data_IF_191668454610
#
_entry.id   IF_191668454610
#
_cell.length_a   1.000
_cell.length_b   1.000
_cell.length_c   1.000
_cell.angle_alpha   90.00
_cell.angle_beta   90.00
_cell.angle_gamma   90.00
#
_symmetry.space_group_name_H-M   'P 1'
#
loop_
_entity.id
_entity.type
_entity.pdbx_description
1 polymer ?
#
# COMPACT_ATOMS: atom_id res chain seq x y z
N UNK A 1 -19.32 16.90 -51.82
CA UNK A 1 -19.66 15.48 -51.86
C UNK A 1 -18.80 14.55 -50.94
N UNK A 2 -17.18 14.64 -51.04
CA UNK A 2 -16.31 14.19 -50.10
C UNK A 2 -16.37 14.93 -49.00
N UNK A 3 -16.47 15.80 -48.56
CA UNK A 3 -16.56 16.64 -47.28
C UNK A 3 -17.42 16.52 -46.38
N UNK A 4 -18.96 15.85 -47.06
CA UNK A 4 -19.85 15.20 -46.26
C UNK A 4 -19.91 14.10 -45.95
N UNK A 5 -19.38 12.90 -47.01
CA UNK A 5 -18.56 12.01 -46.26
C UNK A 5 -17.81 11.69 -45.46
N UNK A 6 -16.86 12.78 -45.44
CA UNK A 6 -15.48 12.32 -44.36
C UNK A 6 -16.16 12.75 -43.00
N UNK A 7 -17.00 13.92 -42.57
CA UNK A 7 -17.48 14.22 -41.87
C UNK A 7 -18.24 13.16 -41.10
N UNK A 8 -19.20 12.45 -41.85
CA UNK A 8 -20.30 11.39 -41.71
C UNK A 8 -19.44 10.09 -41.18
N UNK A 9 -18.14 10.04 -41.45
CA UNK A 9 -17.15 9.14 -41.32
C UNK A 9 -16.40 9.37 -39.88
N UNK A 10 -16.22 10.72 -39.62
CA UNK A 10 -15.26 11.42 -38.77
C UNK A 10 -16.56 11.14 -36.95
N UNK A 11 -17.61 11.59 -37.60
CA UNK A 11 -19.05 11.33 -36.51
C UNK A 11 -19.09 9.99 -36.17
N UNK A 12 -18.70 8.95 -37.35
CA UNK A 12 -19.51 7.71 -36.48
C UNK A 12 -17.76 6.82 -36.35
N UNK A 13 -17.23 7.35 -36.36
CA UNK A 13 -15.68 6.80 -35.41
C UNK A 13 -16.07 7.41 -33.98
N UNK A 14 -16.47 8.48 -33.85
CA UNK A 14 -16.39 8.97 -32.71
C UNK A 14 -17.54 8.58 -32.23
N UNK A 15 -18.48 8.10 -32.66
CA UNK A 15 -19.90 7.02 -31.78
C UNK A 15 -18.99 5.74 -31.55
N UNK A 16 -18.30 5.45 -32.45
CA UNK A 16 -18.07 4.00 -32.06
C UNK A 16 -17.13 3.94 -30.96
N UNK A 17 -16.39 4.64 -30.46
CA UNK A 17 -15.38 5.06 -29.22
C UNK A 17 -15.66 5.43 -28.16
N UNK A 18 -17.26 5.89 -28.39
CA UNK A 18 -17.61 6.47 -27.04
C UNK A 18 -17.73 4.97 -26.51
N UNK A 19 -17.09 4.39 -25.27
CA UNK A 19 -16.73 3.43 -24.24
C UNK A 19 -18.22 3.23 -23.86
N UNK A 20 -18.93 2.57 -23.82
CA UNK A 20 -19.92 2.30 -23.85
C UNK A 20 -19.98 1.67 -21.56
N UNK A 21 -20.38 2.84 -21.10
CA UNK A 21 -19.58 3.21 -19.67
C UNK A 21 -21.85 2.24 -19.61
N UNK A 22 -21.25 1.21 -19.09
CA UNK A 22 -22.05 0.54 -17.67
C UNK A 22 -22.16 1.47 -16.82
N UNK A 23 -22.50 2.64 -16.66
CA UNK A 23 -22.20 3.44 -15.48
C UNK A 23 -22.42 2.74 -14.23
N UNK A 24 -20.97 2.77 -13.14
CA UNK A 24 -20.93 1.69 -11.85
C UNK A 24 -21.92 2.71 -11.23
N UNK A 25 -23.29 1.78 -10.67
CA UNK A 25 -24.60 2.44 -9.97
C UNK A 25 -23.71 2.52 -8.43
N UNK A 26 -23.29 3.55 -7.94
CA UNK A 26 -22.64 3.57 -7.09
C UNK A 26 -23.19 3.98 -5.40
N UNK A 27 -24.41 4.07 -5.57
CA UNK A 27 -25.24 3.95 -4.56
C UNK A 27 -25.52 2.66 -4.28
N UNK A 28 -25.83 1.49 -5.70
CA UNK A 28 -25.85 -0.01 -5.39
C UNK A 28 -24.81 -0.73 -4.48
N UNK A 29 -23.31 -0.10 -5.48
CA UNK A 29 -21.90 -0.31 -5.13
C UNK A 29 -21.92 -0.09 -3.71
N UNK A 30 -22.02 0.90 -2.98
CA UNK A 30 -21.74 1.24 -1.31
C UNK A 30 -22.81 0.27 -0.43
N UNK A 31 -24.31 -0.38 -0.80
CA UNK A 31 -25.10 -0.67 -0.27
C UNK A 31 -24.40 -2.33 -0.40
N UNK A 32 -23.67 -2.86 -1.44
CA UNK A 32 -23.21 -3.92 -1.18
C UNK A 32 -21.71 -4.24 -0.67
N UNK A 33 -21.12 -3.16 -0.37
CA UNK A 33 -20.00 -3.22 0.52
C UNK A 33 -20.39 -3.16 1.52
N UNK A 34 -21.23 -2.16 2.49
CA UNK A 34 -21.42 -2.26 3.53
C UNK A 34 -22.36 -3.72 3.84
N UNK A 35 -23.50 -4.08 2.88
CA UNK A 35 -24.24 -5.86 3.88
C UNK A 35 -23.41 -6.48 3.67
N UNK A 36 -22.19 -6.80 2.50
CA UNK A 36 -21.57 -8.07 2.19
C UNK A 36 -20.05 -7.86 3.24
N UNK A 37 -19.38 -7.18 2.95
CA UNK A 37 -17.99 -6.62 3.56
C UNK A 37 -18.04 -6.39 4.65
N UNK A 38 -18.68 -5.29 5.33
CA UNK A 38 -18.85 -4.65 6.24
C UNK A 38 -19.25 -5.39 7.46
N UNK A 39 -20.23 -6.07 7.66
CA UNK A 39 -20.56 -6.59 9.15
C UNK A 39 -19.59 -7.77 9.32
N UNK A 40 -19.21 -8.42 8.25
CA UNK A 40 -18.18 -9.89 8.74
C UNK A 40 -17.24 -8.85 9.08
N UNK A 41 -16.67 -7.77 8.48
CA UNK A 41 -15.02 -7.17 9.36
C UNK A 41 -15.78 -6.97 10.85
N UNK A 42 -16.88 -6.12 10.94
CA UNK A 42 -17.51 -5.72 12.36
C UNK A 42 -17.36 -7.16 13.00
N UNK A 43 -18.08 -8.26 12.77
CA UNK A 43 -17.80 -9.64 13.50
C UNK A 43 -16.10 -9.86 13.71
N UNK A 44 -15.64 -9.48 12.92
CA UNK A 44 -14.32 -10.30 13.24
C UNK A 44 -13.38 -9.00 13.87
N UNK A 45 -13.77 -7.97 13.54
CA UNK A 45 -12.81 -6.92 14.85
C UNK A 45 -13.47 -6.89 15.83
N UNK A 46 -14.94 -7.56 16.22
CA UNK A 46 -14.99 -7.66 17.51
C UNK A 46 -14.58 -8.76 18.37
N UNK A 47 -14.56 -9.75 17.78
CA UNK A 47 -13.50 -10.62 18.18
C UNK A 47 -12.40 -10.63 19.01
N UNK A 48 -12.04 -9.47 18.14
CA UNK A 48 -10.43 -9.02 18.71
C UNK A 48 -10.68 -7.73 20.15
N UNK A 49 -9.83 -8.37 21.30
CA UNK A 49 -9.60 -7.06 22.05
C UNK A 49 -9.27 -5.85 21.44
N UNK A 50 -10.02 -4.97 21.83
CA UNK A 50 -9.88 -3.28 21.39
C UNK A 50 -8.67 -3.05 21.31
N UNK A 51 -7.29 -3.55 22.75
CA UNK A 51 -6.00 -3.05 22.52
C UNK A 51 -5.05 -3.61 21.15
N UNK A 52 -5.58 -4.61 21.00
CA UNK A 52 -5.38 -5.33 19.86
C UNK A 52 -5.12 -4.66 17.83
N UNK A 53 -6.33 -3.56 18.57
CA UNK A 53 -6.43 -3.30 16.56
C UNK A 53 -5.42 -2.51 15.82
N UNK A 54 -4.52 -1.70 17.17
CA UNK A 54 -3.22 -1.01 16.87
C UNK A 54 -2.22 -1.89 16.07
N UNK A 55 -2.26 -3.37 16.75
CA UNK A 55 -1.59 -4.65 16.52
C UNK A 55 -1.26 -4.87 14.40
N UNK A 56 -0.68 -4.99 13.54
CA UNK A 56 -0.69 -5.34 12.37
C UNK A 56 -0.90 -6.82 12.29
N UNK A 57 -0.14 -7.88 12.94
CA UNK A 57 -0.10 -9.19 13.15
C UNK A 57 -1.76 -9.74 13.01
N UNK A 58 -2.25 -8.91 13.84
CA UNK A 58 -3.75 -9.50 14.44
C UNK A 58 -4.52 -8.71 13.29
N UNK A 59 -4.49 -7.74 13.02
CA UNK A 59 -5.66 -7.03 11.33
C UNK A 59 -5.11 -7.32 10.68
N UNK A 60 -3.94 -7.59 10.26
CA UNK A 60 -3.75 -7.88 8.42
C UNK A 60 -4.49 -8.85 8.10
N UNK A 61 -4.44 -10.22 8.14
CA UNK A 61 -5.79 -11.02 7.69
C UNK A 61 -7.43 -10.62 7.70
N UNK A 62 -7.55 -9.70 8.51
CA UNK A 62 -9.28 -9.32 8.50
C UNK A 62 -9.60 -8.21 7.89
N UNK A 63 -8.28 -7.14 7.39
CA UNK A 63 -8.45 -6.41 6.57
C UNK A 63 -8.29 -6.92 4.93
N UNK A 64 -7.20 -7.47 5.15
CA UNK A 64 -7.12 -8.34 3.51
C UNK A 64 -8.45 -9.08 3.26
N UNK A 65 -8.85 -9.76 4.08
CA UNK A 65 -10.42 -10.25 4.01
C UNK A 65 -11.22 -8.78 3.72
N UNK A 66 -11.34 -8.02 4.37
CA UNK A 66 -12.43 -6.59 3.80
C UNK A 66 -11.91 -6.11 2.48
N UNK A 67 -10.53 -6.15 2.22
CA UNK A 67 -9.96 -5.28 0.58
C UNK A 67 -10.47 -6.05 -0.21
N UNK A 68 -10.26 -7.93 -0.59
CA UNK A 68 -10.35 -8.88 -0.91
C UNK A 68 -12.25 -8.87 -0.99
N UNK A 69 -13.14 -8.29 0.07
CA UNK A 69 -14.59 -8.36 -0.74
C UNK A 69 -14.38 -7.12 -1.27
N UNK A 70 -14.06 -6.14 -0.85
CA UNK A 70 -14.63 -4.32 -1.71
C UNK A 70 -14.29 -5.25 -3.22
N UNK A 71 -13.28 -5.74 -3.51
CA UNK A 71 -12.43 -6.08 -4.56
C UNK A 71 -13.48 -6.64 -5.72
N UNK A 72 -13.95 -7.91 -4.70
CA UNK A 72 -14.93 -8.87 -5.74
C UNK A 72 -16.13 -8.34 -5.74
N UNK A 73 -16.97 -7.24 -4.73
CA UNK A 73 -17.99 -6.64 -4.92
C UNK A 73 -18.13 -5.89 -5.74
N UNK A 74 -17.12 -5.16 -6.08
CA UNK A 74 -16.67 -4.55 -7.38
C UNK A 74 -16.43 -4.72 -8.87
N UNK A 75 -16.16 -6.31 -8.61
CA UNK A 75 -15.90 -6.82 -9.82
C UNK A 75 -17.52 -7.23 -10.31
N UNK A 76 -18.35 -7.74 -9.47
CA UNK A 76 -19.82 -8.13 -9.48
C UNK A 76 -20.72 -7.42 -10.14
N UNK A 77 -20.31 -5.80 -9.65
CA UNK A 77 -21.51 -4.68 -9.99
C UNK A 77 -20.71 -4.02 -10.87
N UNK A 78 -19.57 -4.43 -11.76
CA UNK A 78 -19.02 -3.74 -13.06
C UNK A 78 -18.37 -2.62 -12.24
N UNK A 79 -17.81 -1.81 -11.18
CA UNK A 79 -17.14 -0.89 -10.70
C UNK A 79 -15.84 -1.10 -10.96
N UNK A 80 -15.20 0.15 -11.19
CA UNK A 80 -13.77 0.26 -11.01
C UNK A 80 -12.96 -0.47 -9.70
N UNK A 81 -11.97 -0.64 -9.60
CA UNK A 81 -11.70 -0.98 -8.08
C UNK A 81 -10.17 -0.63 -8.06
N UNK A 82 -9.02 0.14 -7.41
CA UNK A 82 -10.25 1.22 -6.24
C UNK A 82 -10.97 2.48 -7.17
N UNK A 83 -12.12 3.12 -6.44
CA UNK A 83 -12.69 4.03 -6.49
C UNK A 83 -13.01 4.99 -4.95
N UNK A 84 -13.83 6.21 -5.61
CA UNK A 84 -14.36 7.56 -4.52
C UNK A 84 -15.06 6.55 -3.21
N UNK A 85 -15.96 5.71 -3.79
CA UNK A 85 -16.72 5.31 -2.93
C UNK A 85 -15.64 4.15 -1.75
N UNK A 86 -14.84 3.08 -2.30
CA UNK A 86 -13.94 2.35 -1.79
C UNK A 86 -13.35 3.37 -0.73
N UNK A 87 -12.72 4.58 -1.17
CA UNK A 87 -11.49 4.96 -0.46
C UNK A 87 -12.23 5.88 0.79
N UNK A 88 -13.92 6.63 0.56
CA UNK A 88 -15.04 6.98 1.84
C UNK A 88 -14.45 5.92 2.60
N UNK A 89 -15.28 4.49 2.11
CA UNK A 89 -15.55 3.25 3.19
C UNK A 89 -14.00 3.20 4.26
N UNK A 90 -13.21 2.77 3.32
CA UNK A 90 -11.81 2.44 4.06
C UNK A 90 -11.79 3.71 4.94
N UNK A 91 -11.44 5.15 4.68
CA UNK A 91 -11.56 6.27 5.72
C UNK A 91 -12.72 5.89 7.00
N UNK A 92 -13.74 6.01 6.50
CA UNK A 92 -14.58 5.70 7.85
C UNK A 92 -14.43 4.28 8.61
N UNK A 93 -13.34 3.21 8.09
CA UNK A 93 -13.33 2.43 8.77
C UNK A 93 -11.87 2.41 9.71
N UNK A 94 -11.07 3.41 9.26
CA UNK A 94 -9.72 4.13 10.07
C UNK A 94 -10.08 4.54 11.10
N UNK A 95 -11.09 5.63 11.04
CA UNK A 95 -11.69 7.07 12.04
C UNK A 95 -12.37 5.71 12.86
N UNK A 96 -13.14 4.77 12.62
CA UNK A 96 -13.85 4.26 13.71
C UNK A 96 -13.29 2.94 14.40
N UNK A 97 -12.08 2.45 14.00
CA UNK A 97 -11.04 1.26 14.58
C UNK A 97 -9.83 1.78 14.67
N UNK A 98 -9.20 2.69 14.02
CA UNK A 98 -7.37 2.64 13.98
C UNK A 98 -7.10 4.16 14.11
N UNK A 99 -8.06 4.66 14.60
CA UNK A 99 -7.71 6.58 14.90
C UNK A 99 -6.28 6.29 16.06
N UNK A 100 -6.70 5.80 16.84
CA UNK A 100 -5.84 6.19 17.83
C UNK A 100 -4.37 5.49 17.76
N UNK A 101 -4.11 4.77 16.31
CA UNK A 101 -3.06 3.91 15.77
C UNK A 101 -2.21 4.71 15.28
N UNK A 102 -0.50 4.64 16.00
CA UNK A 102 0.04 5.26 15.52
C UNK A 102 0.99 4.77 14.49
N UNK A 103 1.12 5.49 13.68
CA UNK A 103 1.84 5.22 12.37
C UNK A 103 3.41 4.29 11.79
N UNK A 104 3.93 4.58 13.34
CA UNK A 104 5.17 4.55 13.47
C UNK A 104 5.91 2.90 13.16
N UNK A 105 5.37 2.37 12.97
CA UNK A 105 5.97 0.49 12.52
C UNK A 105 5.45 0.23 11.59
N UNK A 106 4.68 0.85 10.60
CA UNK A 106 4.59 0.50 9.00
C UNK A 106 5.07 1.15 7.98
N UNK A 107 5.35 2.38 8.08
CA UNK A 107 6.32 3.38 7.26
C UNK A 107 7.76 2.93 7.26
N UNK A 108 8.07 2.00 6.14
CA UNK A 108 9.61 2.12 5.74
C UNK A 108 10.45 3.18 5.50
N UNK A 109 11.12 3.38 6.48
CA UNK A 109 11.81 4.63 6.97
C UNK A 109 12.94 4.31 7.38
N UNK A 110 13.96 5.13 6.75
CA UNK A 110 15.58 5.05 7.53
C UNK A 110 15.54 5.16 9.07
N UNK A 111 16.43 4.37 9.86
CA UNK A 111 16.38 4.70 11.34
C UNK A 111 17.07 6.25 11.23
N UNK A 112 17.08 6.84 12.56
CA UNK A 112 17.33 8.30 12.22
C UNK A 112 19.02 8.45 12.25
N UNK A 113 19.68 9.12 11.88
CA UNK A 113 20.63 9.68 12.17
C UNK A 113 21.79 9.20 12.96
N UNK A 114 21.11 9.72 14.29
CA UNK A 114 22.15 9.39 15.42
C UNK A 114 22.10 7.53 15.84
N UNK A 115 21.73 6.68 15.05
CA UNK A 115 21.47 5.03 15.07
C UNK A 115 22.03 4.76 13.78
N UNK A 116 21.81 5.13 12.86
CA UNK A 116 22.23 5.02 11.11
C UNK A 116 23.84 5.60 11.31
N UNK A 117 24.41 6.38 11.85
CA UNK A 117 25.81 6.91 11.22
C UNK A 117 26.97 6.16 12.20
N UNK A 118 26.26 5.71 13.51
CA UNK A 118 27.91 4.86 14.23
C UNK A 118 27.56 3.47 13.51
N UNK A 119 26.71 3.43 13.25
CA UNK A 119 26.04 1.80 12.23
C UNK A 119 27.18 1.74 10.73
N UNK A 120 27.66 2.72 10.46
CA UNK A 120 28.46 2.68 9.27
C UNK A 120 29.71 3.64 9.54
N UNK A 121 30.26 4.49 10.46
CA UNK A 121 31.45 4.69 10.99
C UNK A 121 32.64 3.46 11.80
N UNK A 122 31.58 2.58 12.37
CA UNK A 122 32.14 1.42 13.19
C UNK A 122 32.78 0.38 12.11
N UNK A 123 32.03 0.11 11.00
CA UNK A 123 32.50 -0.80 10.26
C UNK A 123 33.49 -0.20 9.70
N UNK A 124 33.81 1.08 9.31
CA UNK A 124 34.56 2.09 8.37
C UNK A 124 36.06 1.93 9.06
N UNK A 125 35.90 2.40 10.63
CA UNK A 125 37.02 2.76 11.57
C UNK A 125 37.57 1.07 11.89
N UNK A 126 36.97 0.44 11.70
CA UNK A 126 37.57 -0.99 11.76
C UNK A 126 38.35 -1.68 10.98
N UNK A 127 37.91 -1.40 9.49
CA UNK A 127 38.40 -1.91 8.53
C UNK A 127 39.57 -0.69 8.26
N UNK A 128 39.72 0.01 8.22
CA UNK A 128 40.64 1.34 8.62
C UNK A 128 42.06 0.70 9.40
N UNK A 129 41.62 0.39 10.62
CA UNK A 129 42.74 -0.23 12.00
C UNK A 129 42.96 -1.47 11.69
N UNK A 130 42.23 -2.48 10.71
CA UNK A 130 42.51 -3.65 10.35
C UNK A 130 44.12 -3.48 9.46
N UNK A 131 43.33 -2.64 8.36
CA UNK A 131 44.70 -2.30 6.89
C UNK A 131 45.59 -1.79 7.83
N UNK A 132 46.07 -0.26 8.35
CA UNK A 132 47.12 -0.10 9.13
C UNK A 132 47.75 -1.11 10.04
N UNK A 133 47.09 -2.04 10.70
CA UNK A 133 47.96 -3.52 11.67
C UNK A 133 48.27 -3.93 10.72
N UNK A 134 47.78 -4.99 9.68
CA UNK A 134 48.17 -5.84 8.41
C UNK A 134 49.31 -5.10 8.23
N UNK A 135 48.86 -3.67 7.43
CA UNK A 135 50.23 -3.18 6.60
C UNK A 135 51.73 -3.16 8.09
N UNK A 136 51.43 -2.55 8.88
CA UNK A 136 52.49 -1.99 10.06
C UNK A 136 53.14 -3.63 10.31
N UNK A 137 52.51 -4.79 10.44
CA UNK A 137 52.89 -5.85 11.00
C UNK A 137 53.48 -6.60 9.82
N UNK A 138 53.36 -6.38 8.32
CA UNK A 138 53.86 -6.22 7.26
C UNK A 138 55.64 -6.22 6.97
N UNK A 139 55.36 -4.67 6.78
CA UNK A 139 55.86 -3.74 7.08
C UNK A 139 57.51 -4.29 7.89
N UNK A 140 57.45 -4.98 9.42
CA UNK A 140 58.24 -5.11 10.12
C UNK A 140 58.81 -6.60 10.37
N UNK A 141 58.04 -7.58 9.60
CA UNK A 141 58.16 -8.65 9.13
C UNK A 141 59.41 -8.97 8.03
N UNK A 142 59.53 -7.94 7.20
CA UNK A 142 60.27 -7.40 6.29
C UNK A 142 61.44 -7.30 6.44
N UNK A 143 61.95 -6.19 7.66
CA UNK A 143 62.81 -5.90 7.86
C UNK A 143 63.40 -6.40 8.68
N UNK A 144 62.66 -7.14 9.21
CA UNK A 144 63.70 -8.41 10.19
C UNK A 144 64.02 -9.79 10.10
N UNK A 145 63.61 -10.01 8.50
CA UNK A 145 64.50 -11.02 7.49
C UNK A 145 65.67 -10.43 6.20
#
# INVERSE_FOLDING_TARGET
>A
MALRSVLLLLLLLTALVVPSESGCNVRFYETMIRDFCLDEFQVNMGRLESGLWCSWPHTVEIYEGLTNCTYQVALRVDCFWPNEVVDGFFMKIHQRYFHDCALTGRLLHDPPVSILAPFIAVPVLVTLLMTAIVVWRSKRTEGVL
#
